data_IF_947930657470
#
_entry.id   IF_947930657470
#
_cell.length_a   1.000
_cell.length_b   1.000
_cell.length_c   1.000
_cell.angle_alpha   90.00
_cell.angle_beta   90.00
_cell.angle_gamma   90.00
#
_symmetry.space_group_name_H-M   'P 1'
#
loop_
_entity.id
_entity.type
_entity.pdbx_description
1 polymer ?
#
# COMPACT_ATOMS: atom_id res chain seq x y z
N UNK A 1 29.17 -35.57 -3.68
CA UNK A 1 29.94 -34.60 -4.01
C UNK A 1 30.20 -33.37 -2.70
N UNK A 2 31.06 -33.04 -3.04
CA UNK A 2 31.86 -32.50 -1.93
C UNK A 2 31.64 -31.13 -1.99
N UNK A 3 30.44 -30.53 -0.87
CA UNK A 3 29.91 -29.23 -1.23
C UNK A 3 30.54 -27.92 -0.41
N UNK A 4 32.02 -28.40 -0.10
CA UNK A 4 33.00 -27.18 0.51
C UNK A 4 33.75 -26.89 -0.64
N UNK A 5 34.53 -27.89 -1.67
CA UNK A 5 35.02 -27.67 -2.50
C UNK A 5 34.58 -26.84 -3.50
N UNK A 6 33.00 -27.14 -3.62
CA UNK A 6 32.32 -26.75 -4.85
C UNK A 6 31.72 -25.19 -4.63
N UNK A 7 31.62 -24.74 -2.96
CA UNK A 7 30.89 -23.54 -2.47
C UNK A 7 32.52 -22.86 -2.87
N UNK A 8 33.45 -22.66 -2.46
CA UNK A 8 34.65 -22.57 -2.44
C UNK A 8 35.19 -21.42 -3.85
N UNK A 9 35.45 -22.61 -4.86
CA UNK A 9 35.19 -22.21 -6.64
C UNK A 9 34.15 -21.20 -6.60
N UNK A 10 32.53 -21.02 -6.43
CA UNK A 10 31.84 -20.39 -6.56
C UNK A 10 32.27 -19.40 -6.06
N UNK A 11 32.72 -19.07 -4.99
CA UNK A 11 33.06 -17.87 -4.69
C UNK A 11 34.24 -17.17 -4.80
N UNK A 12 35.56 -17.89 -4.81
CA UNK A 12 36.83 -17.20 -5.69
C UNK A 12 36.39 -17.35 -7.22
N UNK A 13 35.19 -17.99 -7.98
CA UNK A 13 35.09 -17.32 -9.22
C UNK A 13 34.13 -16.53 -9.53
N UNK A 14 33.33 -15.93 -8.26
CA UNK A 14 32.94 -14.72 -8.02
C UNK A 14 31.12 -15.20 -8.92
N UNK A 15 30.78 -16.46 -8.95
CA UNK A 15 29.70 -16.72 -9.61
C UNK A 15 28.54 -17.35 -9.03
N UNK A 16 28.15 -15.76 -7.94
CA UNK A 16 27.37 -15.81 -6.88
C UNK A 16 26.35 -14.90 -8.05
N UNK A 17 24.89 -15.30 -8.12
CA UNK A 17 23.90 -14.42 -7.99
C UNK A 17 23.96 -13.06 -7.55
N UNK A 18 24.06 -11.96 -8.29
CA UNK A 18 23.52 -11.01 -7.48
C UNK A 18 21.93 -10.90 -6.98
N UNK A 19 21.84 -10.92 -5.76
CA UNK A 19 20.37 -10.25 -5.15
C UNK A 19 20.41 -9.47 -5.54
N UNK A 20 19.09 -8.66 -6.38
CA UNK A 20 18.62 -7.21 -6.60
C UNK A 20 18.39 -7.19 -4.90
N UNK A 21 18.91 -5.82 -4.86
CA UNK A 21 18.03 -5.35 -3.54
C UNK A 21 16.70 -4.57 -4.09
N UNK A 22 15.67 -4.77 -2.89
CA UNK A 22 14.51 -4.30 -3.44
C UNK A 22 14.78 -2.37 -3.99
N UNK A 23 13.84 -2.42 -5.05
CA UNK A 23 13.68 -1.13 -5.37
C UNK A 23 13.13 -0.07 -4.55
N UNK A 24 13.65 0.92 -3.90
CA UNK A 24 13.03 1.64 -3.19
C UNK A 24 12.01 2.89 -4.27
N UNK A 25 10.94 2.83 -3.67
CA UNK A 25 10.24 3.68 -4.51
C UNK A 25 9.76 5.13 -4.11
N UNK A 26 10.92 5.92 -4.90
CA UNK A 26 10.51 7.47 -4.30
C UNK A 26 9.49 8.00 -4.52
N UNK A 27 8.29 8.40 -3.06
CA UNK A 27 7.16 8.77 -3.67
C UNK A 27 7.30 10.51 -4.57
N UNK A 28 8.37 11.01 -4.59
CA UNK A 28 8.26 12.30 -5.27
C UNK A 28 8.21 13.29 -3.84
N UNK A 29 8.27 14.57 -4.42
CA UNK A 29 7.66 15.60 -3.61
C UNK A 29 5.74 15.41 -3.69
N UNK A 30 5.48 15.12 -2.75
CA UNK A 30 4.07 15.12 -2.83
C UNK A 30 3.54 16.77 -3.12
N UNK A 31 2.68 17.01 -3.62
CA UNK A 31 1.95 18.29 -3.73
C UNK A 31 1.13 18.96 -2.97
N UNK A 32 1.47 19.54 -1.81
CA UNK A 32 0.30 20.19 -0.60
C UNK A 32 -0.90 20.12 -1.28
N UNK A 33 -1.70 19.42 -0.98
CA UNK A 33 -3.08 19.76 -1.33
C UNK A 33 -3.92 21.22 -0.84
N UNK A 34 -4.68 21.64 -1.88
CA UNK A 34 -5.25 22.91 -1.37
C UNK A 34 -6.41 22.07 -0.28
N UNK A 35 -6.11 23.79 0.74
CA UNK A 35 -7.23 22.88 1.66
C UNK A 35 -8.84 23.72 1.17
N UNK A 36 -10.44 22.98 0.61
CA UNK A 36 -11.58 23.76 0.71
C UNK A 36 -11.58 24.84 1.24
N UNK A 37 -12.72 25.92 0.54
CA UNK A 37 -12.84 27.08 1.32
C UNK A 37 -14.33 27.11 1.94
N UNK A 38 -15.09 26.27 1.62
CA UNK A 38 -16.38 25.71 1.62
C UNK A 38 -16.80 24.33 1.61
N UNK A 39 -17.86 23.85 2.39
CA UNK A 39 -18.37 22.72 2.78
C UNK A 39 -19.02 22.44 1.09
N UNK A 40 -18.54 21.04 0.67
CA UNK A 40 -19.40 20.26 -0.61
C UNK A 40 -18.19 20.94 -1.88
N UNK A 41 -17.42 21.23 -1.84
CA UNK A 41 -16.29 22.13 -2.47
C UNK A 41 -15.19 20.70 -3.33
N UNK A 42 -15.18 19.58 -2.01
CA UNK A 42 -14.02 18.49 -2.19
C UNK A 42 -14.61 17.44 -1.24
N UNK A 43 -14.71 16.49 -2.01
CA UNK A 43 -15.03 15.18 -1.16
C UNK A 43 -13.39 14.68 -1.26
N UNK A 44 -13.23 13.44 -0.22
CA UNK A 44 -12.46 12.50 -0.37
C UNK A 44 -12.71 11.08 -0.25
N UNK A 45 -12.19 9.89 -1.23
CA UNK A 45 -12.92 8.77 -0.82
C UNK A 45 -11.75 7.94 -0.40
N UNK A 46 -12.38 7.32 0.20
CA UNK A 46 -10.98 5.80 0.66
C UNK A 46 -11.79 4.46 0.67
N UNK A 47 -10.80 3.57 0.85
CA UNK A 47 -11.36 2.14 1.31
C UNK A 47 -10.44 1.76 2.54
N UNK A 48 -11.14 0.89 3.60
CA UNK A 48 -10.83 0.46 4.69
C UNK A 48 -11.41 -1.09 4.14
N UNK A 49 -10.41 -2.23 4.93
CA UNK A 49 -10.56 -3.19 4.86
C UNK A 49 -10.43 -3.80 6.14
N UNK A 50 -11.53 -5.07 6.67
CA UNK A 50 -11.54 -6.00 8.13
C UNK A 50 -12.03 -7.34 7.61
N UNK A 51 -11.99 -7.80 8.99
CA UNK A 51 -12.34 -9.16 8.73
C UNK A 51 -13.28 -8.86 10.19
N UNK A 52 -14.79 -10.19 10.02
CA UNK A 52 -15.86 -10.42 10.95
C UNK A 52 -15.04 -11.48 12.18
N UNK A 53 -15.66 -12.02 12.92
CA UNK A 53 -15.22 -12.60 13.74
C UNK A 53 -15.04 -14.48 13.34
N UNK A 54 -16.17 -13.96 12.39
CA UNK A 54 -16.16 -15.75 11.51
C UNK A 54 -15.03 -15.70 9.69
N UNK A 55 -14.46 -14.85 10.02
CA UNK A 55 -13.21 -14.83 8.95
C UNK A 55 -14.10 -14.44 7.65
N UNK A 56 -14.87 -14.07 7.45
CA UNK A 56 -15.36 -12.88 6.53
C UNK A 56 -14.78 -11.64 5.84
N UNK A 57 -14.57 -11.73 5.19
CA UNK A 57 -13.67 -10.18 4.80
C UNK A 57 -14.61 -9.12 4.02
N UNK A 58 -14.66 -8.16 4.36
CA UNK A 58 -15.77 -6.92 3.79
C UNK A 58 -14.67 -5.38 4.02
N UNK A 59 -14.76 -4.51 2.95
CA UNK A 59 -14.01 -3.44 2.19
C UNK A 59 -15.47 -2.33 2.76
N UNK A 60 -15.29 -1.19 3.59
CA UNK A 60 -15.82 0.32 3.08
C UNK A 60 -15.47 1.17 2.22
N UNK A 61 -16.19 2.12 1.52
CA UNK A 61 -16.00 2.81 0.62
C UNK A 61 -16.43 4.30 1.86
N UNK A 62 -15.49 4.68 2.71
CA UNK A 62 -15.86 6.27 3.14
C UNK A 62 -15.66 7.30 2.56
N UNK A 63 -17.10 8.09 2.52
CA UNK A 63 -16.81 9.33 1.30
C UNK A 63 -16.65 10.66 2.56
N UNK A 64 -16.04 11.53 2.52
CA UNK A 64 -16.05 12.67 3.34
C UNK A 64 -15.81 13.69 3.06
N UNK A 65 -16.31 15.02 3.50
CA UNK A 65 -16.06 16.22 3.03
C UNK A 65 -15.03 16.72 3.57
N UNK A 66 -14.04 17.38 2.90
CA UNK A 66 -12.70 17.95 3.23
C UNK A 66 -12.51 19.11 3.85
N UNK A 67 -14.17 19.77 3.66
CA UNK A 67 -14.15 21.13 4.45
C UNK A 67 -14.45 20.90 6.12
N UNK A 68 -15.78 19.94 5.95
CA UNK A 68 -16.56 20.00 7.11
C UNK A 68 -15.39 19.14 8.16
N UNK A 69 -14.82 18.08 7.41
CA UNK A 69 -14.98 16.39 7.91
C UNK A 69 -15.60 15.37 8.05
N UNK A 70 -17.13 15.88 7.78
CA UNK A 70 -18.07 15.24 8.05
C UNK A 70 -18.44 13.80 6.99
N UNK A 71 -18.34 12.89 7.52
CA UNK A 71 -18.74 11.48 6.72
C UNK A 71 -19.82 11.65 6.31
N UNK A 72 -19.91 12.28 4.43
CA UNK A 72 -21.09 11.79 4.01
C UNK A 72 -21.88 10.80 3.44
N UNK A 73 -21.18 9.76 3.64
CA UNK A 73 -21.54 8.11 3.03
C UNK A 73 -20.41 7.34 3.45
N UNK A 74 -20.57 6.02 3.66
CA UNK A 74 -20.11 4.65 3.79
C UNK A 74 -21.00 3.48 3.64
N UNK A 75 -20.38 3.47 2.34
CA UNK A 75 -20.93 1.74 1.52
C UNK A 75 -19.80 0.66 1.90
N UNK A 76 -21.21 -0.57 2.77
CA UNK A 76 -20.25 -1.33 2.88
C UNK A 76 -20.23 -2.85 1.81
N UNK A 77 -19.44 -3.07 1.51
CA UNK A 77 -19.75 -4.62 0.23
C UNK A 77 -18.35 -5.51 0.60
N UNK A 78 -18.95 -6.78 0.18
CA UNK A 78 -17.55 -8.38 0.60
C UNK A 78 -16.97 -8.11 -0.50
N UNK A 79 -17.64 -7.12 -1.95
CA UNK A 79 -16.12 -7.15 -3.13
C UNK A 79 -16.82 -6.02 -3.43
N UNK A 80 -15.51 -5.13 -3.92
CA UNK A 80 -15.66 -3.93 -5.05
C UNK A 80 -14.35 -4.60 -5.87
#
# INVERSE_FOLDING_TARGET
MNHKRVYRIYRDLNLAVRKRGRRKYHWGRRTPKETPLVPNDRWSMDFTSDTLSDGRRFRTLNIIDDFSRECLEIEVSRSI
#
